data_IF_381702063179
#
_entry.id   IF_381702063179
#
_cell.length_a   1.000
_cell.length_b   1.000
_cell.length_c   1.000
_cell.angle_alpha   90.00
_cell.angle_beta   90.00
_cell.angle_gamma   90.00
#
_symmetry.space_group_name_H-M   'P 1'
#
loop_
_entity.id
_entity.type
_entity.pdbx_description
1 polymer ?
#
# COMPACT_ATOMS: atom_id res chain seq x y z
N UNK A 1 -39.40 6.79 -9.95
CA UNK A 1 -38.42 7.99 -10.03
C UNK A 1 -37.29 8.06 -10.84
N UNK A 2 -37.17 8.17 -12.19
CA UNK A 2 -36.30 7.58 -13.13
C UNK A 2 -34.88 8.89 -13.10
N UNK A 3 -33.98 8.28 -12.30
CA UNK A 3 -32.65 8.90 -12.10
C UNK A 3 -31.96 8.89 -13.57
N UNK A 4 -31.99 10.05 -14.35
CA UNK A 4 -31.13 10.49 -15.46
C UNK A 4 -29.47 10.24 -14.70
N UNK A 5 -28.48 9.72 -15.08
CA UNK A 5 -26.83 9.92 -15.04
C UNK A 5 -26.89 11.07 -15.32
N UNK A 6 -25.95 11.92 -14.66
CA UNK A 6 -25.32 13.46 -14.78
C UNK A 6 -24.04 13.05 -15.93
N UNK A 7 -23.83 13.34 -17.34
CA UNK A 7 -22.20 13.57 -17.38
C UNK A 7 -21.28 14.55 -16.84
N UNK A 8 -20.08 13.63 -16.01
CA UNK A 8 -18.98 14.29 -15.66
C UNK A 8 -18.34 14.79 -17.12
N UNK A 9 -18.41 16.18 -17.10
CA UNK A 9 -17.55 16.68 -18.15
C UNK A 9 -16.23 16.59 -16.99
N UNK A 10 -15.13 16.14 -17.33
CA UNK A 10 -13.96 16.20 -17.28
C UNK A 10 -13.09 16.92 -18.33
N UNK A 11 -13.10 18.71 -17.93
CA UNK A 11 -12.29 19.46 -18.57
C UNK A 11 -10.50 19.13 -18.53
N UNK A 12 -9.67 18.65 -19.36
CA UNK A 12 -8.45 18.32 -19.77
C UNK A 12 -7.61 19.72 -19.70
N UNK A 13 -6.80 20.07 -19.10
CA UNK A 13 -5.79 20.99 -19.65
C UNK A 13 -5.60 20.76 -20.55
N UNK A 14 -5.59 21.96 -21.57
CA UNK A 14 -5.27 22.41 -22.71
C UNK A 14 -3.46 22.41 -22.47
N UNK A 15 -2.27 21.10 -22.11
CA UNK A 15 -1.02 21.16 -22.95
C UNK A 15 -0.56 20.79 -23.79
N UNK A 16 -0.37 21.61 -25.25
CA UNK A 16 0.23 21.74 -26.14
C UNK A 16 1.10 20.98 -26.14
N UNK A 17 1.62 20.02 -26.61
CA UNK A 17 2.83 19.17 -26.71
C UNK A 17 2.72 18.45 -27.98
N UNK A 18 3.52 19.48 -28.89
CA UNK A 18 3.88 18.73 -29.90
C UNK A 18 4.95 18.19 -30.01
N UNK A 19 4.95 16.82 -30.47
CA UNK A 19 5.53 15.75 -30.40
C UNK A 19 5.21 14.93 -31.37
N UNK A 20 5.49 14.34 -32.63
CA UNK A 20 5.26 13.48 -33.31
C UNK A 20 6.04 12.14 -33.20
N UNK A 21 5.30 11.76 -31.83
CA UNK A 21 6.47 9.92 -31.29
C UNK A 21 5.09 9.34 -31.97
N UNK A 22 5.15 8.79 -33.43
CA UNK A 22 4.87 7.28 -34.26
C UNK A 22 4.74 6.17 -33.09
N UNK A 23 3.32 6.39 -32.89
CA UNK A 23 2.97 5.30 -31.45
C UNK A 23 3.19 4.49 -32.95
N UNK A 24 4.03 3.61 -33.14
CA UNK A 24 3.14 2.70 -33.98
C UNK A 24 2.50 0.99 -32.65
N UNK A 25 1.03 1.32 -32.88
CA UNK A 25 0.39 0.60 -32.59
C UNK A 25 1.37 -0.85 -32.78
N UNK A 26 2.16 -1.29 -32.33
CA UNK A 26 2.78 -3.37 -32.34
C UNK A 26 1.27 -3.56 -32.11
N UNK A 27 0.79 -4.23 -33.30
CA UNK A 27 -0.49 -5.26 -33.19
C UNK A 27 0.51 -6.48 -32.79
N UNK A 28 -0.11 -7.03 -31.34
CA UNK A 28 0.47 -7.88 -31.01
C UNK A 28 0.45 -9.43 -31.38
N UNK A 29 1.23 -10.17 -31.90
CA UNK A 29 0.66 -11.55 -32.63
C UNK A 29 -0.41 -11.94 -31.72
N UNK A 30 -1.65 -12.15 -32.44
CA UNK A 30 -2.38 -12.68 -31.94
C UNK A 30 -2.01 -14.24 -31.43
N UNK A 31 -0.76 -15.23 -32.11
CA UNK A 31 -0.20 -16.32 -31.61
C UNK A 31 0.52 -16.19 -30.10
N UNK A 32 0.38 -14.95 -29.62
CA UNK A 32 1.04 -14.66 -28.50
C UNK A 32 -0.08 -14.38 -27.56
N UNK A 33 -1.34 -15.10 -27.57
CA UNK A 33 -2.45 -15.02 -26.11
C UNK A 33 -2.21 -16.51 -25.79
N UNK A 34 -2.48 -16.37 -24.50
CA UNK A 34 -2.81 -15.51 -23.45
C UNK A 34 -1.25 -14.38 -22.69
N UNK A 35 -1.86 -12.89 -23.02
CA UNK A 35 0.01 -12.56 -22.20
C UNK A 35 0.54 -12.87 -20.93
N UNK A 36 -0.66 -13.69 -19.96
CA UNK A 36 -0.56 -13.76 -18.29
C UNK A 36 -1.34 -15.35 -18.33
N UNK A 37 0.75 -16.07 -17.42
CA UNK A 37 0.48 -17.30 -17.67
C UNK A 37 0.65 -17.91 -16.35
N UNK A 38 0.02 -18.50 -15.84
CA UNK A 38 -0.17 -18.97 -14.18
C UNK A 38 0.30 -20.63 -14.28
N UNK A 39 1.18 -20.89 -12.94
CA UNK A 39 1.01 -22.26 -13.21
C UNK A 39 -0.16 -22.91 -12.32
N UNK A 40 -0.39 -24.44 -12.71
CA UNK A 40 -1.71 -25.03 -12.21
C UNK A 40 -1.94 -24.82 -10.16
N UNK A 41 -0.63 -24.98 -9.73
CA UNK A 41 -0.49 -24.68 -8.60
C UNK A 41 -1.28 -23.17 -7.85
N UNK A 42 -0.94 -22.56 -8.52
CA UNK A 42 -1.72 -20.87 -8.53
C UNK A 42 -2.92 -20.57 -8.06
N UNK A 43 -3.88 -21.43 -7.57
CA UNK A 43 -5.35 -21.43 -6.99
C UNK A 43 -5.82 -20.38 -7.60
N UNK A 44 -5.92 -19.40 -6.73
CA UNK A 44 -7.14 -18.13 -6.79
C UNK A 44 -7.01 -17.84 -8.31
N UNK A 45 -5.14 -17.24 -8.51
CA UNK A 45 -4.64 -16.65 -9.72
C UNK A 45 -4.79 -17.04 -11.47
N UNK A 46 -5.32 -18.93 -11.04
CA UNK A 46 -4.89 -19.63 -12.13
C UNK A 46 -6.91 -19.28 -12.67
N UNK A 47 -7.95 -19.14 -11.33
CA UNK A 47 -9.16 -19.18 -11.77
C UNK A 47 -9.40 -17.73 -12.57
N UNK A 48 -8.51 -16.28 -12.24
CA UNK A 48 -8.58 -15.36 -12.63
C UNK A 48 -7.89 -15.24 -13.93
N UNK A 49 -7.28 -15.77 -14.34
CA UNK A 49 -6.57 -15.96 -15.33
C UNK A 49 -7.27 -16.98 -16.77
N UNK A 50 -8.14 -17.74 -16.09
CA UNK A 50 -9.05 -18.35 -17.06
C UNK A 50 -10.80 -17.56 -17.18
N UNK A 51 -11.06 -16.82 -16.27
CA UNK A 51 -11.44 -15.71 -16.15
C UNK A 51 -11.70 -14.84 -17.12
N UNK A 52 -10.32 -14.10 -17.31
CA UNK A 52 -10.06 -12.96 -17.92
C UNK A 52 -10.02 -14.12 -20.02
N UNK A 53 -9.34 -15.17 -19.76
CA UNK A 53 -9.35 -15.58 -21.18
C UNK A 53 -10.69 -16.03 -21.42
N UNK A 54 -11.92 -15.72 -21.05
CA UNK A 54 -13.21 -16.62 -21.22
C UNK A 54 -13.67 -15.18 -21.57
N UNK A 55 -13.81 -13.87 -21.03
CA UNK A 55 -14.28 -12.68 -21.73
C UNK A 55 -12.80 -11.74 -22.22
N UNK A 56 -11.90 -11.92 -22.64
CA UNK A 56 -11.14 -11.14 -23.71
C UNK A 56 -11.26 -10.84 -24.78
N UNK A 57 -12.41 -12.13 -25.50
CA UNK A 57 -12.94 -11.27 -27.08
C UNK A 57 -14.75 -11.49 -26.53
N UNK A 58 -15.15 -11.00 -25.97
CA UNK A 58 -16.34 -10.81 -25.70
C UNK A 58 -16.67 -9.54 -26.27
N UNK A 59 -17.59 -9.62 -27.45
CA UNK A 59 -17.69 -8.34 -28.15
C UNK A 59 -18.33 -6.73 -27.25
N UNK A 60 -19.67 -7.39 -26.38
CA UNK A 60 -19.79 -6.04 -25.32
C UNK A 60 -18.88 -5.64 -24.23
N UNK A 61 -17.88 -6.45 -23.42
CA UNK A 61 -16.43 -6.03 -23.26
C UNK A 61 -15.33 -5.15 -23.98
N UNK A 62 -15.38 -5.94 -25.19
CA UNK A 62 -14.07 -5.01 -26.31
C UNK A 62 -15.18 -3.86 -26.50
N UNK A 63 -16.50 -3.66 -26.78
CA UNK A 63 -17.19 -2.18 -27.04
C UNK A 63 -17.33 -1.22 -25.79
N UNK A 64 -17.09 -1.99 -24.44
CA UNK A 64 -16.88 -0.88 -23.50
C UNK A 64 -15.54 -0.63 -23.27
N UNK A 65 -14.64 -1.07 -23.75
CA UNK A 65 -13.25 -1.09 -23.65
C UNK A 65 -12.53 0.37 -24.22
N UNK A 66 -13.53 0.05 -26.26
CA UNK A 66 -12.60 1.04 -26.50
C UNK A 66 -13.60 2.01 -27.15
N UNK A 67 -14.76 2.24 -25.76
CA UNK A 67 -15.39 3.54 -25.44
C UNK A 67 -14.55 4.18 -25.01
N UNK A 68 -13.45 4.16 -23.78
CA UNK A 68 -12.52 4.66 -23.58
C UNK A 68 -11.81 5.38 -24.19
N UNK A 69 -11.69 4.78 -25.54
CA UNK A 69 -10.64 5.69 -26.40
C UNK A 69 -9.50 5.95 -25.88
N UNK A 70 -8.81 4.78 -25.19
CA UNK A 70 -7.26 4.92 -24.89
C UNK A 70 -6.63 5.09 -25.90
N UNK A 71 -6.56 4.76 -26.90
CA UNK A 71 -5.74 4.62 -28.25
C UNK A 71 -6.53 4.89 -29.31
N UNK A 72 -5.76 5.07 -30.57
CA UNK A 72 -6.85 5.46 -31.53
C UNK A 72 -7.52 4.22 -32.42
N UNK A 73 -6.89 3.23 -32.55
CA UNK A 73 -7.05 1.60 -32.80
C UNK A 73 -7.94 0.98 -31.80
N UNK A 74 -8.90 0.54 -32.48
CA UNK A 74 -9.58 -0.41 -31.68
C UNK A 74 -8.92 -1.59 -31.14
N UNK A 75 -9.30 -2.40 -29.56
CA UNK A 75 -9.16 -3.63 -29.66
C UNK A 75 -9.73 -4.55 -29.82
N UNK A 76 -8.99 -5.92 -30.94
CA UNK A 76 -10.12 -6.90 -30.78
C UNK A 76 -9.50 -8.49 -29.96
N UNK A 77 -8.52 -8.05 -28.73
CA UNK A 77 -8.36 -8.75 -27.78
C UNK A 77 -8.05 -7.80 -26.34
N UNK A 78 -8.50 -8.09 -25.35
CA UNK A 78 -8.39 -7.87 -23.89
C UNK A 78 -6.71 -7.49 -23.80
N UNK A 79 -5.71 -8.20 -24.50
CA UNK A 79 -4.48 -8.75 -23.80
C UNK A 79 -3.88 -7.46 -25.20
N UNK A 80 -4.27 -6.75 -25.85
CA UNK A 80 -3.83 -5.78 -26.64
C UNK A 80 -3.80 -4.34 -25.71
N UNK A 81 -5.18 -4.08 -25.12
CA UNK A 81 -4.84 -3.36 -23.88
C UNK A 81 -4.03 -3.63 -23.12
N UNK A 82 -3.43 -4.90 -22.22
CA UNK A 82 -2.29 -4.91 -21.76
C UNK A 82 -0.89 -4.61 -22.19
N UNK A 83 -0.74 -4.95 -23.29
CA UNK A 83 0.24 -4.14 -24.39
C UNK A 83 0.32 -2.90 -24.17
N UNK A 84 -0.57 -1.82 -24.73
CA UNK A 84 -0.83 -1.01 -24.31
C UNK A 84 -0.46 -0.16 -22.91
N UNK A 85 -0.93 -1.00 -22.28
CA UNK A 85 -0.34 -0.44 -20.67
C UNK A 85 0.77 -0.63 -20.17
N UNK A 86 1.85 -0.98 -21.39
CA UNK A 86 3.38 -1.77 -21.26
C UNK A 86 3.17 -2.58 -20.77
N UNK A 87 2.84 -3.67 -20.68
CA UNK A 87 3.01 -5.01 -20.89
C UNK A 87 3.90 -5.44 -20.80
N UNK A 88 4.86 -6.44 -20.43
CA UNK A 88 6.59 -6.65 -21.36
C UNK A 88 7.09 -5.32 -21.76
N UNK A 89 6.97 -4.15 -21.82
CA UNK A 89 7.83 -3.18 -21.49
C UNK A 89 8.91 -2.94 -20.72
N UNK A 90 10.04 -2.10 -21.06
CA UNK A 90 10.83 -1.09 -19.48
C UNK A 90 10.07 -0.75 -18.67
N UNK A 91 10.61 -0.29 -17.95
CA UNK A 91 9.86 0.15 -16.42
C UNK A 91 9.71 1.96 -16.31
N UNK A 92 10.69 2.19 -17.83
CA UNK A 92 10.13 3.76 -17.86
C UNK A 92 9.26 4.20 -19.05
N UNK A 93 8.37 3.06 -19.46
CA UNK A 93 7.68 3.54 -20.46
C UNK A 93 6.76 4.37 -20.31
N UNK A 94 6.99 5.60 -19.82
CA UNK A 94 5.71 6.78 -19.77
C UNK A 94 4.29 5.99 -20.68
N UNK A 95 4.64 5.44 -22.18
CA UNK A 95 3.11 6.36 -22.55
C UNK A 95 2.62 4.61 -22.19
N UNK A 96 3.38 3.33 -21.87
CA UNK A 96 2.47 2.46 -21.22
C UNK A 96 1.53 2.99 -19.76
N UNK A 97 2.67 3.47 -19.15
CA UNK A 97 2.11 4.09 -17.79
C UNK A 97 0.87 4.75 -17.72
N UNK A 98 0.69 5.71 -18.69
CA UNK A 98 -0.15 6.80 -19.15
C UNK A 98 -1.41 5.81 -19.04
N UNK A 99 -1.28 5.18 -20.76
CA UNK A 99 -2.69 4.44 -20.33
C UNK A 99 -3.34 3.12 -19.23
N UNK A 100 -2.20 2.98 -18.26
CA UNK A 100 -2.57 2.52 -16.64
C UNK A 100 -2.81 3.39 -15.94
N UNK A 101 -2.51 4.53 -16.12
CA UNK A 101 -3.47 5.62 -15.03
C UNK A 101 -4.51 5.75 -15.51
N UNK A 102 -4.88 6.19 -16.63
CA UNK A 102 -6.30 6.16 -17.28
C UNK A 102 -6.99 5.23 -16.43
N UNK A 103 -6.86 3.71 -16.64
CA UNK A 103 -7.21 2.53 -16.50
C UNK A 103 -7.62 2.74 -14.65
N UNK A 104 -6.59 2.79 -13.81
CA UNK A 104 -6.40 3.01 -12.76
C UNK A 104 -7.43 4.24 -12.53
N UNK A 105 -7.59 5.07 -12.88
CA UNK A 105 -8.69 6.23 -12.79
C UNK A 105 -9.86 5.57 -12.95
N UNK A 106 -10.42 4.75 -14.12
CA UNK A 106 -11.35 4.05 -14.13
C UNK A 106 -11.94 3.25 -13.50
N UNK A 107 -10.86 2.75 -13.04
CA UNK A 107 -11.01 1.16 -11.78
C UNK A 107 -12.05 1.44 -10.11
N UNK A 108 -12.02 2.56 -10.12
CA UNK A 108 -12.77 3.35 -9.32
C UNK A 108 -14.25 2.33 -8.98
N UNK A 109 -14.47 3.09 -10.30
CA UNK A 109 -16.24 2.65 -10.36
C UNK A 109 -16.49 1.58 -12.20
N UNK A 110 -15.59 1.62 -12.70
CA UNK A 110 -16.04 0.25 -13.74
C UNK A 110 -14.97 -1.15 -13.68
N UNK A 111 -15.59 -2.12 -13.11
CA UNK A 111 -14.97 -3.48 -12.81
C UNK A 111 -14.46 -3.62 -13.78
N UNK A 112 -14.18 -3.61 -15.28
CA UNK A 112 -13.69 -4.24 -16.40
C UNK A 112 -11.94 -3.61 -16.03
N UNK A 113 -12.23 -2.22 -15.95
CA UNK A 113 -10.78 -1.21 -16.04
C UNK A 113 -10.09 -1.56 -14.68
N UNK A 114 -10.49 -2.08 -13.41
CA UNK A 114 -10.22 -2.54 -12.25
C UNK A 114 -9.84 -4.22 -12.56
N UNK A 115 -10.50 -4.95 -13.42
CA UNK A 115 -9.66 -6.14 -13.93
C UNK A 115 -8.72 -6.44 -14.90
N UNK A 116 -8.57 -4.81 -15.66
CA UNK A 116 -7.29 -4.97 -16.99
C UNK A 116 -6.24 -4.41 -15.96
N UNK A 117 -6.31 -3.23 -14.93
CA UNK A 117 -4.98 -2.83 -14.18
C UNK A 117 -4.68 -4.78 -12.95
N UNK A 118 -5.43 -5.27 -12.49
CA UNK A 118 -5.21 -6.43 -11.72
C UNK A 118 -4.31 -7.21 -12.91
N UNK A 119 -4.69 -7.63 -13.91
CA UNK A 119 -4.34 -8.60 -15.16
C UNK A 119 -2.79 -8.27 -15.41
N UNK A 120 -2.91 -6.77 -15.76
CA UNK A 120 -1.33 -6.20 -15.82
C UNK A 120 -0.40 -6.45 -14.99
N UNK A 121 -0.84 -6.41 -13.28
CA UNK A 121 0.26 -6.35 -12.18
C UNK A 121 0.22 -7.80 -11.79
N UNK A 122 -0.90 -8.72 -12.25
CA UNK A 122 -0.95 -10.08 -11.57
C UNK A 122 0.63 -10.69 -11.68
N UNK A 123 1.80 -10.93 -12.69
CA UNK A 123 2.75 -11.35 -12.63
C UNK A 123 3.76 -11.24 -11.80
N UNK A 124 3.92 -9.66 -11.44
CA UNK A 124 4.29 -9.47 -10.38
C UNK A 124 3.49 -9.75 -9.08
N UNK A 125 2.85 -9.35 -8.34
CA UNK A 125 1.98 -10.02 -7.36
C UNK A 125 2.56 -11.48 -7.22
N UNK A 126 2.06 -12.34 -8.19
CA UNK A 126 2.23 -13.51 -7.70
C UNK A 126 3.74 -13.89 -7.47
N UNK A 127 4.60 -13.13 -7.98
CA UNK A 127 6.34 -13.29 -7.81
C UNK A 127 6.28 -13.05 -6.67
N UNK A 128 5.87 -11.60 -5.74
CA UNK A 128 6.14 -10.88 -5.03
C UNK A 128 5.53 -12.50 -3.80
N UNK A 129 4.31 -13.19 -3.52
CA UNK A 129 3.63 -14.07 -2.73
C UNK A 129 4.86 -15.17 -3.13
N UNK A 130 5.33 -15.43 -3.92
CA UNK A 130 6.05 -16.65 -3.96
C UNK A 130 7.43 -15.99 -3.09
N UNK A 131 8.01 -15.33 -3.19
CA UNK A 131 8.78 -14.97 -2.25
C UNK A 131 8.36 -14.70 -0.97
N UNK A 132 7.57 -14.28 -0.73
CA UNK A 132 6.99 -13.98 0.70
C UNK A 132 5.94 -15.28 1.49
N UNK A 133 5.42 -16.27 0.70
CA UNK A 133 5.36 -17.46 1.30
C UNK A 133 6.24 -18.68 1.65
N UNK A 134 7.92 -18.36 1.34
CA UNK A 134 8.43 -19.33 2.20
C UNK A 134 8.85 -19.02 2.99
N UNK A 135 7.95 -17.94 3.97
CA UNK A 135 8.61 -17.74 5.27
C UNK A 135 7.40 -17.34 5.77
N UNK A 136 5.49 -17.30 5.11
CA UNK A 136 4.81 -16.84 6.23
C UNK A 136 4.24 -18.58 6.26
N UNK A 137 3.31 -18.32 7.63
CA UNK A 137 2.49 -19.16 8.02
C UNK A 137 1.28 -19.51 6.82
N UNK A 138 1.10 -20.79 6.41
CA UNK A 138 0.16 -20.83 5.26
C UNK A 138 0.72 -21.12 3.88
N UNK A 139 2.37 -20.66 3.66
CA UNK A 139 2.73 -21.22 2.73
C UNK A 139 2.38 -20.04 1.24
N UNK A 140 2.84 -20.22 0.06
CA UNK A 140 2.80 -19.79 -0.71
C UNK A 140 1.15 -19.85 -1.25
N UNK A 141 0.23 -20.16 -1.20
CA UNK A 141 -0.96 -20.35 -1.49
C UNK A 141 -1.88 -19.19 -0.43
N UNK A 142 -1.73 -19.65 0.94
CA UNK A 142 -2.40 -18.09 1.69
C UNK A 142 -1.66 -16.84 1.01
N UNK A 143 -0.34 -16.81 1.34
CA UNK A 143 0.50 -15.53 0.16
C UNK A 143 -0.36 -14.56 -1.23
N UNK A 144 -0.62 -16.38 -1.68
CA UNK A 144 -1.28 -15.72 -3.19
C UNK A 144 -3.04 -14.54 -3.08
N UNK A 145 -3.27 -15.47 -2.02
CA UNK A 145 -4.93 -15.16 -1.72
C UNK A 145 -5.25 -13.95 -1.06
N UNK A 146 -3.96 -13.41 -0.22
CA UNK A 146 -3.58 -12.43 0.63
C UNK A 146 -3.65 -11.44 -0.45
N UNK A 147 -2.47 -11.30 -1.30
CA UNK A 147 -1.94 -10.54 -2.12
C UNK A 147 -3.28 -9.84 -3.47
N UNK A 148 -3.98 -10.97 -3.81
CA UNK A 148 -4.73 -10.53 -4.58
C UNK A 148 -5.73 -9.60 -3.98
N UNK A 149 -6.38 -10.25 -2.58
CA UNK A 149 -7.44 -9.78 -2.06
C UNK A 149 -7.04 -8.09 -1.69
N UNK A 150 -5.69 -7.80 -1.03
CA UNK A 150 -4.73 -6.76 -1.03
C UNK A 150 -4.56 -6.04 -2.34
N UNK A 151 -4.69 -6.18 -3.69
CA UNK A 151 -4.29 -5.94 -4.74
C UNK A 151 -5.45 -5.36 -4.91
N UNK A 152 -6.47 -5.82 -5.42
CA UNK A 152 -7.99 -5.71 -5.86
C UNK A 152 -8.58 -4.58 -5.26
N UNK A 153 -8.39 -4.33 -3.43
CA UNK A 153 -8.65 -2.96 -2.51
C UNK A 153 -7.77 -1.80 -3.43
N UNK A 154 -6.41 -2.23 -3.49
CA UNK A 154 -5.59 -1.14 -3.91
C UNK A 154 -5.58 -0.59 -5.26
N UNK A 155 -6.36 -1.76 -6.33
CA UNK A 155 -6.68 -1.43 -8.03
C UNK A 155 -8.19 -0.43 -7.97
N UNK A 156 -9.12 -0.34 -6.63
CA UNK A 156 -10.45 -0.26 -6.20
C UNK A 156 -9.95 1.22 -5.91
N UNK A 157 -8.64 1.47 -4.86
CA UNK A 157 -9.19 2.79 -4.02
C UNK A 157 -7.87 3.90 -4.44
N UNK A 158 -7.12 3.37 -5.58
CA UNK A 158 -5.84 3.79 -6.21
C UNK A 158 -6.41 5.82 -6.59
N UNK A 159 -5.18 6.50 -6.00
CA UNK A 159 -5.44 7.88 -5.76
C UNK A 159 -4.40 8.26 -7.07
N UNK A 160 -4.72 7.77 -8.37
CA UNK A 160 -4.49 7.69 -9.84
C UNK A 160 -3.86 9.60 -9.97
N UNK A 161 -4.72 10.49 -8.99
CA UNK A 161 -4.93 11.74 -9.18
C UNK A 161 -3.09 12.66 -8.92
N UNK A 162 -2.76 11.57 -7.79
CA UNK A 162 -1.54 11.74 -6.76
C UNK A 162 -0.66 11.37 -7.07
N UNK A 163 -0.69 10.18 -7.79
CA UNK A 163 -0.07 9.18 -8.04
C UNK A 163 0.45 9.04 -9.88
N UNK A 164 0.59 10.22 -10.70
CA UNK A 164 0.02 9.68 -12.24
C UNK A 164 1.37 8.48 -12.68
N UNK A 165 2.71 8.89 -12.11
CA UNK A 165 3.55 7.81 -12.46
C UNK A 165 3.91 6.67 -11.85
N UNK A 166 4.80 5.35 -12.59
CA UNK A 166 4.69 4.18 -12.24
C UNK A 166 3.76 3.36 -11.18
N UNK A 167 2.59 3.53 -12.25
CA UNK A 167 1.45 3.06 -11.81
C UNK A 167 1.35 1.80 -11.47
N UNK A 168 1.58 0.56 -11.86
CA UNK A 168 2.04 -0.53 -11.81
C UNK A 168 3.17 -1.18 -10.60
N UNK A 169 4.10 -0.22 -10.24
CA UNK A 169 5.04 -0.38 -9.66
C UNK A 169 4.26 -0.12 -7.85
N UNK A 170 3.44 1.07 -8.09
CA UNK A 170 3.00 1.79 -6.83
C UNK A 170 1.92 0.96 -6.47
N UNK A 171 1.11 0.28 -7.24
CA UNK A 171 -0.14 -1.33 -6.96
C UNK A 171 0.55 -2.54 -6.36
N UNK A 172 1.57 -2.55 -6.97
CA UNK A 172 2.10 -3.92 -6.49
C UNK A 172 2.56 -3.46 -5.08
N UNK A 173 3.32 -2.49 -5.12
CA UNK A 173 4.31 -2.58 -3.78
C UNK A 173 3.16 -2.16 -2.27
N UNK A 174 2.38 -1.09 -2.56
CA UNK A 174 1.11 -1.09 -1.87
C UNK A 174 0.28 -2.06 -1.75
N UNK A 175 0.19 -3.19 -2.41
CA UNK A 175 -1.16 -4.35 -2.40
C UNK A 175 0.09 -5.31 -1.05
N UNK A 176 1.29 -5.02 -1.95
CA UNK A 176 2.56 -6.01 -0.97
C UNK A 176 2.45 -5.52 0.37
N UNK A 177 2.44 -4.04 0.91
CA UNK A 177 2.22 -3.68 2.42
C UNK A 177 1.47 -3.68 2.61
N UNK A 178 -0.08 -3.81 2.14
CA UNK A 178 -1.01 -4.09 2.94
C UNK A 178 -1.55 -5.66 3.03
N UNK A 179 -0.98 -6.20 2.63
CA UNK A 179 -0.92 -8.21 2.59
C UNK A 179 0.03 -8.54 3.67
N UNK A 180 1.34 -8.17 3.47
CA UNK A 180 2.06 -8.40 4.54
C UNK A 180 2.77 -7.69 6.08
N UNK A 181 2.54 -6.68 5.58
CA UNK A 181 3.49 -5.42 6.61
C UNK A 181 2.62 -4.90 7.21
N UNK A 182 1.01 -4.46 6.66
CA UNK A 182 0.19 -3.58 7.51
C UNK A 182 -0.32 -4.38 8.99
N UNK A 183 -0.87 -5.80 8.32
CA UNK A 183 -1.04 -6.87 9.44
C UNK A 183 -0.07 -7.07 10.51
N UNK A 184 0.97 -7.18 10.64
CA UNK A 184 2.29 -7.30 11.35
C UNK A 184 2.47 -6.14 12.35
N UNK A 185 2.70 -4.79 11.48
CA UNK A 185 2.66 -3.83 11.96
C UNK A 185 1.36 -2.93 13.66
N UNK A 186 -0.06 -3.74 12.66
CA UNK A 186 -1.07 -3.54 13.85
C UNK A 186 -1.50 -4.61 14.67
N UNK A 187 -0.77 -5.72 14.51
CA UNK A 187 -0.58 -6.93 15.46
C UNK A 187 0.18 -6.18 16.91
N UNK A 188 1.68 -5.56 16.16
CA UNK A 188 2.53 -4.76 16.91
C UNK A 188 2.08 -4.05 17.77
N UNK A 189 1.40 -2.91 17.58
CA UNK A 189 0.97 -1.70 18.09
C UNK A 189 -0.48 -2.33 19.35
N UNK A 190 -0.95 -3.40 18.84
CA UNK A 190 -2.24 -3.69 20.04
C UNK A 190 -1.66 -4.45 20.57
N UNK A 191 -0.43 -5.27 20.28
CA UNK A 191 0.03 -5.88 21.52
C UNK A 191 0.61 -5.37 22.54
N UNK A 192 1.36 -4.38 21.96
CA UNK A 192 2.01 -2.74 22.72
C UNK A 192 1.13 -1.99 23.86
N UNK A 193 -0.15 -1.83 22.91
CA UNK A 193 -1.06 -1.53 23.83
C UNK A 193 -1.78 -2.24 24.76
N UNK A 194 -2.16 -3.28 24.40
CA UNK A 194 -2.56 -4.20 25.55
C UNK A 194 -1.72 -4.32 26.75
N UNK A 195 -0.36 -4.23 26.23
CA UNK A 195 0.56 -3.99 27.36
C UNK A 195 1.10 -2.91 28.57
N UNK A 196 0.35 -2.20 27.43
CA UNK A 196 0.81 -0.77 28.53
C UNK A 196 -1.04 -0.69 29.44
N UNK A 197 -1.87 -1.16 28.44
CA UNK A 197 -3.07 -1.06 29.33
C UNK A 197 -2.82 -2.10 30.89
N UNK A 198 -2.54 -3.14 30.36
CA UNK A 198 -2.12 -4.07 31.51
C UNK A 198 -1.22 -3.69 32.83
N UNK A 199 -0.11 -2.91 32.08
CA UNK A 199 0.67 -2.08 32.87
C UNK A 199 0.00 -1.03 34.20
N UNK A 200 -0.38 -0.35 33.12
CA UNK A 200 -1.25 0.58 33.89
C UNK A 200 -2.70 0.22 34.66
N UNK A 201 -3.23 -0.98 34.68
CA UNK A 201 -4.31 -1.75 35.65
C UNK A 201 -3.29 -2.19 36.96
N UNK A 202 -1.98 -2.35 37.12
CA UNK A 202 -1.32 -2.83 38.19
C UNK A 202 -1.02 -0.99 38.91
N UNK A 203 -0.73 -0.27 38.35
CA UNK A 203 -0.48 1.07 38.46
C UNK A 203 -1.50 1.72 39.74
N UNK A 204 -2.55 1.59 38.84
CA UNK A 204 -3.87 1.90 39.77
C UNK A 204 -4.15 1.30 41.00
N UNK A 205 -4.01 0.46 41.52
CA UNK A 205 -4.25 -0.45 42.24
C UNK A 205 -3.36 -0.10 43.66
N UNK A 206 -2.00 -0.05 43.55
CA UNK A 206 -1.07 0.08 44.90
C UNK A 206 -0.41 1.29 44.95
N UNK A 207 -0.65 2.46 43.98
CA UNK A 207 0.19 3.70 44.82
C UNK A 207 -0.50 4.94 44.80
N UNK A 208 -2.23 4.73 44.25
CA UNK A 208 -3.41 5.64 44.35
C UNK A 208 -2.69 7.30 43.89
N UNK A 209 -1.64 7.89 43.58
CA UNK A 209 -0.95 8.83 43.12
C UNK A 209 -1.78 9.14 41.56
N UNK A 210 -2.02 10.48 40.94
CA UNK A 210 -2.38 10.90 39.69
C UNK A 210 -1.25 10.28 38.90
N UNK A 211 -1.67 9.79 37.40
CA UNK A 211 -1.07 9.53 36.44
C UNK A 211 0.15 10.08 35.59
N UNK A 212 -0.01 11.71 35.99
CA UNK A 212 0.78 12.55 35.14
C UNK A 212 2.08 12.17 36.75
N UNK A 213 1.81 12.28 37.57
CA UNK A 213 2.60 12.10 39.04
C UNK A 213 3.15 10.63 39.15
N UNK A 214 2.67 9.72 38.79
CA UNK A 214 3.66 9.11 38.17
C UNK A 214 4.11 8.67 37.31
N UNK A 215 4.11 8.94 35.61
CA UNK A 215 5.28 9.55 34.93
C UNK A 215 6.65 10.14 35.53
N UNK A 216 6.10 11.49 36.49
CA UNK A 216 7.32 12.04 36.73
C UNK A 216 7.84 11.53 38.19
N UNK A 217 7.63 10.68 38.73
CA UNK A 217 8.69 9.58 39.55
C UNK A 217 9.45 8.61 38.78
N UNK A 218 8.30 7.78 37.65
CA UNK A 218 8.95 7.38 36.98
C UNK A 218 10.40 7.45 36.05
N UNK A 219 10.22 8.90 35.61
CA UNK A 219 11.13 9.67 35.26
C UNK A 219 12.21 9.92 35.81
N UNK A 220 11.97 10.48 37.24
CA UNK A 220 12.90 10.94 38.17
C UNK A 220 13.70 9.62 38.62
N UNK A 221 13.18 8.49 38.73
CA UNK A 221 14.19 7.17 39.00
C UNK A 221 14.71 6.82 37.85
N UNK A 222 14.43 6.85 36.48
CA UNK A 222 14.96 6.26 35.41
C UNK A 222 16.32 7.36 35.56
N UNK A 223 16.13 8.64 35.20
CA UNK A 223 17.51 9.58 35.77
C UNK A 223 18.20 9.52 36.90
N UNK A 224 17.75 9.18 38.19
CA UNK A 224 18.15 8.74 39.24
C UNK A 224 19.63 7.48 38.91
N UNK A 225 18.36 6.42 37.88
CA UNK A 225 19.99 5.05 37.44
C UNK A 225 20.56 5.11 36.33
N UNK A 226 20.80 6.30 35.48
CA UNK A 226 21.71 6.67 34.81
C UNK A 226 21.21 6.74 33.26
N UNK A 227 19.58 6.83 33.15
CA UNK A 227 19.37 7.00 31.56
C UNK A 227 19.17 8.42 31.51
N UNK A 228 20.44 8.81 30.06
CA UNK A 228 20.64 10.02 29.60
C UNK A 228 19.52 10.68 30.19
N UNK A 229 20.09 12.29 30.67
CA UNK A 229 19.10 13.15 30.95
C UNK A 229 18.29 13.76 29.80
N UNK A 230 18.62 13.85 28.21
CA UNK A 230 18.34 14.13 27.21
C UNK A 230 17.27 13.32 26.64
N UNK A 231 16.87 11.93 26.81
CA UNK A 231 16.15 11.12 26.50
C UNK A 231 15.21 11.12 27.74
N UNK A 232 15.69 11.49 29.02
CA UNK A 232 14.53 11.95 30.10
C UNK A 232 13.61 13.46 29.54
N UNK A 233 14.71 14.14 29.16
CA UNK A 233 13.65 15.54 29.07
C UNK A 233 13.08 15.32 27.58
N UNK A 234 13.13 14.79 26.85
CA UNK A 234 12.08 14.67 25.45
C UNK A 234 10.89 13.71 25.90
N UNK A 235 11.14 12.24 26.82
CA UNK A 235 10.02 12.08 27.49
C UNK A 235 9.29 12.57 28.31
N UNK A 236 9.68 13.53 29.04
CA UNK A 236 8.64 14.85 30.02
C UNK A 236 7.60 15.69 28.69
N UNK A 237 8.42 16.15 28.00
CA UNK A 237 7.77 16.93 27.02
C UNK A 237 6.66 15.98 26.20
N UNK A 238 6.62 15.11 25.80
CA UNK A 238 5.95 14.07 25.53
C UNK A 238 4.58 13.80 26.36
N UNK A 239 4.88 13.76 27.60
CA UNK A 239 3.81 13.52 29.00
C UNK A 239 3.11 14.90 29.36
N UNK A 240 3.68 16.23 28.64
CA UNK A 240 2.91 17.57 28.88
C UNK A 240 2.33 17.25 27.56
N UNK A 241 2.06 16.63 26.72
CA UNK A 241 1.29 16.77 25.13
C UNK A 241 1.66 17.41 24.08
N UNK A 242 2.83 17.50 24.41
CA UNK A 242 3.59 18.00 22.96
C UNK A 242 3.69 16.85 22.09
N UNK A 243 3.48 16.80 20.43
CA UNK A 243 3.73 16.75 19.56
C UNK A 243 4.82 15.85 18.71
N UNK A 244 5.30 14.96 18.49
CA UNK A 244 6.27 15.07 17.67
C UNK A 244 6.58 16.29 16.82
N UNK A 245 5.52 16.87 16.09
CA UNK A 245 6.10 17.52 15.05
C UNK A 245 6.12 19.05 16.16
N UNK A 246 5.73 19.30 17.01
CA UNK A 246 6.12 20.24 17.91
C UNK A 246 7.67 20.19 18.61
N UNK A 247 7.74 19.32 18.50
CA UNK A 247 9.40 18.98 19.76
C UNK A 247 10.69 19.04 18.13
N UNK A 248 9.71 18.64 17.32
CA UNK A 248 10.73 19.08 16.16
C UNK A 248 10.82 20.29 15.84
N UNK A 249 9.82 20.99 15.85
CA UNK A 249 9.97 22.67 15.54
C UNK A 249 11.10 23.59 16.20
N UNK A 250 11.07 22.79 17.72
CA UNK A 250 12.13 23.77 18.44
C UNK A 250 13.40 23.14 18.72
N UNK A 251 13.21 22.07 18.18
CA UNK A 251 14.84 21.25 18.24
C UNK A 251 15.80 21.06 16.94
N UNK A 252 15.10 21.70 15.39
CA UNK A 252 15.60 21.45 14.52
C UNK A 252 15.80 20.13 14.12
N UNK A 253 15.44 19.10 14.74
CA UNK A 253 15.31 17.77 14.42
C UNK A 253 14.12 17.50 13.61
N UNK A 254 14.25 16.28 12.46
CA UNK A 254 12.80 16.00 11.95
C UNK A 254 11.96 14.85 12.73
N UNK A 255 10.57 15.17 12.52
CA UNK A 255 9.70 14.56 13.34
C UNK A 255 10.04 13.03 13.17
N UNK A 256 10.73 12.47 12.26
CA UNK A 256 11.11 11.00 12.31
C UNK A 256 12.26 10.54 13.03
N UNK A 257 12.87 11.41 13.14
CA UNK A 257 14.29 11.47 14.53
C UNK A 257 13.89 11.70 15.54
N UNK A 258 12.90 12.42 16.11
CA UNK A 258 12.03 12.46 17.34
C UNK A 258 11.10 11.15 17.92
N UNK A 259 10.25 10.43 16.53
CA UNK A 259 9.88 9.39 17.04
C UNK A 259 10.95 8.40 17.33
N UNK A 260 12.08 8.13 16.23
CA UNK A 260 12.95 7.46 17.02
C UNK A 260 13.27 7.64 18.17
N UNK A 261 14.42 8.30 18.48
CA UNK A 261 14.52 8.98 19.93
C UNK A 261 13.63 8.79 21.30
N UNK A 262 12.27 9.28 21.00
CA UNK A 262 11.04 8.34 21.97
C UNK A 262 11.28 6.98 22.03
N UNK A 263 11.18 6.17 20.96
CA UNK A 263 11.48 4.76 21.32
C UNK A 263 12.69 4.44 21.73
N UNK A 264 13.65 4.39 21.42
CA UNK A 264 14.91 4.77 22.37
C UNK A 264 14.85 5.04 23.86
N UNK A 265 14.15 6.22 24.31
CA UNK A 265 13.98 6.29 25.32
C UNK A 265 12.94 5.99 26.09
N UNK A 266 12.14 5.47 25.62
CA UNK A 266 11.21 3.87 26.32
C UNK A 266 11.90 2.81 26.69
N UNK A 267 12.55 2.98 25.37
CA UNK A 267 13.32 1.11 25.63
C UNK A 267 14.74 1.61 27.49
N UNK A 268 15.08 2.77 26.71
CA UNK A 268 16.39 3.09 28.21
C UNK A 268 15.46 3.22 29.75
N UNK A 269 14.61 3.33 29.65
CA UNK A 269 14.06 3.50 30.95
C UNK A 269 13.04 2.05 31.09
N UNK A 270 12.34 1.11 30.14
CA UNK A 270 12.05 0.00 30.31
C UNK A 270 12.94 -0.93 31.22
N UNK A 271 14.39 -0.66 30.79
CA UNK A 271 15.83 -2.07 30.60
C UNK A 271 15.93 -1.23 32.08
N UNK A 272 16.26 -0.30 32.65
CA UNK A 272 16.47 0.38 34.22
C UNK A 272 15.59 0.12 34.86
N UNK A 273 14.09 0.27 34.58
CA UNK A 273 13.35 -0.73 35.47
C UNK A 273 13.21 -1.66 36.05
N UNK A 274 13.20 -2.59 35.01
CA UNK A 274 13.26 -4.32 35.09
C UNK A 274 14.71 -4.73 35.83
N UNK A 275 15.73 -4.27 35.59
CA UNK A 275 17.14 -4.60 36.27
C UNK A 275 17.09 -4.28 37.77
N UNK A 276 15.99 -3.24 38.46
CA UNK A 276 15.71 -2.77 39.34
C UNK A 276 14.68 -3.61 40.36
N UNK A 277 13.97 -4.32 39.53
CA UNK A 277 12.69 -5.50 40.06
C UNK A 277 13.35 -6.93 40.57
N UNK A 278 14.64 -7.23 39.75
CA UNK A 278 15.44 -8.58 40.27
C UNK A 278 16.27 -7.91 41.00
N UNK A 279 16.55 -7.06 41.35
CA UNK A 279 17.35 -6.92 42.76
C UNK A 279 16.79 -6.75 43.79
#
# INVERSE_FOLDING_TARGET
MSHTPVPLSITLPSGHCDHPSHARCVRADASAFPLVRVRPADGPSRALVDEWNTFATRPAVLALVNSWRLVPDEFVHLDELLVAAGFGRAVDDNDGDHILWHLASLARVETVAARAVLQRVLPALISTARRRGRVQPGGTGAAIDEILASAWETVRTYPAERRPAKVAANIVLDSQYRAFVAPVRRKRVEEVSAELVNTSRWSETELGLPADLEIAVVLEVAESRGVDPGLVTLLRRFASGETSEDIARGSGWSSRTIRNRRAEALEAVRRVLDDGVSA
#
